data_IF_427924070356
#
_entry.id   IF_427924070356
#
_cell.length_a   1.000
_cell.length_b   1.000
_cell.length_c   1.000
_cell.angle_alpha   90.00
_cell.angle_beta   90.00
_cell.angle_gamma   90.00
#
_symmetry.space_group_name_H-M   'P 1'
#
loop_
_entity.id
_entity.type
_entity.pdbx_description
1 polymer ?
#
# COMPACT_ATOMS: atom_id res chain seq x y z
N UNK A 1 18.75 -9.07 19.60
CA UNK A 1 17.86 -8.53 18.12
C UNK A 1 18.79 -6.81 17.80
N UNK A 2 19.15 -6.32 17.33
CA UNK A 2 19.48 -4.93 16.51
C UNK A 2 18.16 -4.42 15.85
N UNK A 3 18.09 -3.54 16.57
CA UNK A 3 17.35 -2.27 16.01
C UNK A 3 18.04 -1.18 15.10
N UNK A 4 19.22 -1.23 14.45
CA UNK A 4 19.89 -0.23 13.95
C UNK A 4 19.76 -0.88 12.38
N UNK A 5 19.54 -0.12 11.40
CA UNK A 5 19.45 -0.02 10.33
C UNK A 5 21.14 -0.28 9.91
N UNK A 6 20.51 -0.98 8.90
CA UNK A 6 22.16 -1.28 7.65
C UNK A 6 22.81 -0.06 7.40
N UNK A 7 24.18 0.29 7.34
CA UNK A 7 24.58 1.40 6.29
C UNK A 7 24.09 0.92 5.32
N UNK A 8 23.35 0.21 4.32
CA UNK A 8 23.22 0.44 3.18
C UNK A 8 21.16 0.98 3.39
N UNK A 9 20.86 0.47 4.66
CA UNK A 9 19.51 0.83 4.77
C UNK A 9 19.74 2.54 4.93
N UNK A 10 20.22 2.88 5.70
CA UNK A 10 20.91 4.24 5.93
C UNK A 10 20.84 5.08 4.60
N UNK A 11 21.20 4.68 4.38
CA UNK A 11 21.98 5.40 2.71
C UNK A 11 20.32 5.65 2.07
N UNK A 12 19.73 4.16 1.80
CA UNK A 12 19.10 4.11 1.22
C UNK A 12 17.73 5.07 1.62
N UNK A 13 17.21 5.08 3.35
CA UNK A 13 16.41 5.85 3.68
C UNK A 13 16.60 7.23 3.52
N UNK A 14 18.21 7.82 3.52
CA UNK A 14 18.38 9.21 3.35
C UNK A 14 18.30 9.92 2.16
N UNK A 15 18.83 9.33 1.22
CA UNK A 15 18.21 8.83 -0.76
C UNK A 15 17.25 9.10 -0.66
N UNK A 16 15.99 8.46 -0.34
CA UNK A 16 14.55 8.51 -0.41
C UNK A 16 14.02 9.57 0.11
N UNK A 17 14.47 10.01 1.22
CA UNK A 17 13.99 11.40 2.11
C UNK A 17 14.64 12.15 1.66
N UNK A 18 15.17 12.40 1.01
CA UNK A 18 15.80 13.65 0.38
C UNK A 18 15.32 14.12 -1.26
N UNK A 19 15.10 12.33 -2.01
CA UNK A 19 14.02 12.98 -3.12
C UNK A 19 12.38 13.17 -2.71
N UNK A 20 12.34 12.61 -1.74
CA UNK A 20 10.48 13.02 -1.16
C UNK A 20 10.74 14.68 -0.90
N UNK A 21 11.79 15.21 -0.07
CA UNK A 21 11.97 16.77 0.21
C UNK A 21 11.72 17.26 -0.74
N UNK A 22 12.19 16.88 -1.65
CA UNK A 22 12.73 17.48 -3.51
C UNK A 22 10.94 18.04 -3.87
N UNK A 23 10.26 17.67 -3.53
CA UNK A 23 8.85 16.93 -4.15
C UNK A 23 7.92 17.74 -3.20
N UNK A 24 7.79 17.24 -2.05
CA UNK A 24 7.14 17.88 -1.00
C UNK A 24 5.36 17.26 -1.22
N UNK A 25 5.13 17.93 -0.04
CA UNK A 25 3.59 17.98 0.45
C UNK A 25 2.74 18.66 -0.77
N UNK A 26 3.28 19.83 -1.40
CA UNK A 26 2.28 20.62 -1.89
C UNK A 26 2.43 20.05 -3.57
N UNK A 27 3.71 19.63 -4.36
CA UNK A 27 3.27 18.79 -5.04
C UNK A 27 2.25 18.28 -4.97
N UNK A 28 2.41 16.65 -4.12
CA UNK A 28 1.39 16.00 -4.10
C UNK A 28 -0.43 16.56 -4.16
N UNK A 29 -0.63 17.60 -3.26
CA UNK A 29 -1.68 17.98 -3.06
C UNK A 29 -2.13 18.70 -4.61
N UNK A 30 -1.00 19.32 -5.25
CA UNK A 30 -1.43 19.83 -6.53
C UNK A 30 -1.43 18.78 -7.41
N UNK A 31 -1.10 17.68 -7.65
CA UNK A 31 -1.33 16.96 -8.96
C UNK A 31 -2.99 16.30 -8.26
N UNK A 32 -3.11 16.05 -6.72
CA UNK A 32 -4.33 15.37 -6.47
C UNK A 32 -5.19 16.17 -6.80
N UNK A 33 -5.43 17.74 -6.67
CA UNK A 33 -6.49 18.68 -6.92
C UNK A 33 -6.71 18.97 -8.62
N UNK A 34 -5.73 18.75 -9.38
CA UNK A 34 -5.69 18.95 -10.83
C UNK A 34 -6.29 17.45 -11.41
N UNK A 35 -5.95 16.42 -10.60
CA UNK A 35 -6.57 15.24 -11.13
C UNK A 35 -5.35 14.76 -12.12
N UNK A 36 -4.25 14.91 -12.22
CA UNK A 36 -2.77 14.55 -12.55
C UNK A 36 -2.10 13.49 -11.82
N UNK A 37 -1.37 12.68 -12.24
CA UNK A 37 -0.44 11.43 -11.52
C UNK A 37 0.74 12.37 -11.15
N UNK A 38 1.83 11.76 -10.34
CA UNK A 38 2.62 11.64 -9.76
C UNK A 38 3.96 11.36 -10.54
N UNK A 39 3.77 11.25 -12.00
CA UNK A 39 4.44 10.48 -12.90
C UNK A 39 6.13 11.92 -12.93
N UNK A 40 6.25 12.57 -12.60
CA UNK A 40 7.44 12.95 -12.36
C UNK A 40 8.13 12.54 -11.25
N UNK A 41 7.66 12.08 -10.23
CA UNK A 41 8.21 11.78 -8.58
C UNK A 41 8.75 9.89 -9.21
N UNK A 42 7.22 9.49 -9.47
CA UNK A 42 7.38 7.81 -10.04
C UNK A 42 8.44 8.05 -11.05
N UNK A 43 8.55 8.60 -11.76
CA UNK A 43 10.08 8.27 -13.26
C UNK A 43 11.19 8.23 -12.20
N UNK A 44 11.20 9.45 -11.47
CA UNK A 44 12.74 9.82 -11.20
C UNK A 44 13.00 8.94 -10.22
N UNK A 45 12.41 8.03 -9.06
CA UNK A 45 11.86 6.80 -7.82
C UNK A 45 12.78 5.52 -8.88
N UNK A 46 11.83 5.80 -9.72
CA UNK A 46 12.10 3.90 -11.07
C UNK A 46 13.90 4.59 -11.12
N UNK A 47 14.06 5.60 -11.74
CA UNK A 47 15.16 5.79 -12.10
C UNK A 47 16.92 5.77 -11.49
N UNK A 48 16.20 6.14 -10.17
CA UNK A 48 17.56 6.04 -8.61
C UNK A 48 17.45 4.26 -8.34
N UNK A 49 15.81 3.58 -9.02
CA UNK A 49 15.94 2.20 -8.60
C UNK A 49 15.24 2.07 -7.32
N UNK A 50 14.18 2.95 -6.95
CA UNK A 50 13.60 2.51 -5.32
C UNK A 50 12.17 2.11 -5.53
N UNK A 51 11.93 2.24 -6.95
CA UNK A 51 10.85 0.96 -6.90
C UNK A 51 10.51 -0.44 -7.14
N UNK A 52 12.16 -0.67 -7.68
CA UNK A 52 12.62 -2.05 -7.86
C UNK A 52 13.32 -2.63 -6.45
N UNK A 53 13.49 -1.53 -5.20
CA UNK A 53 14.38 -2.43 -4.33
C UNK A 53 13.56 -3.66 -3.64
N UNK A 54 12.89 -4.75 -3.95
CA UNK A 54 12.31 -5.91 -3.63
C UNK A 54 12.40 -6.63 -4.74
N UNK A 55 13.04 -6.05 -5.86
CA UNK A 55 13.27 -7.25 -6.96
C UNK A 55 14.66 -7.18 -7.03
N UNK A 56 14.37 -8.90 -7.19
CA UNK A 56 15.81 -9.85 -7.39
C UNK A 56 17.06 -8.76 -8.70
N UNK A 57 18.11 -9.06 -8.49
CA UNK A 57 18.92 -7.95 -9.44
C UNK A 57 19.32 -8.90 -10.48
N UNK A 58 18.72 -9.68 -10.91
CA UNK A 58 18.80 -10.56 -11.80
C UNK A 58 17.76 -9.97 -13.18
N UNK A 59 16.55 -9.84 -12.63
CA UNK A 59 15.53 -8.79 -13.34
C UNK A 59 15.98 -7.38 -12.98
N UNK A 60 16.96 -6.56 -12.61
CA UNK A 60 17.31 -5.26 -12.87
C UNK A 60 17.01 -4.67 -11.27
N UNK A 61 16.01 -5.32 -10.25
CA UNK A 61 15.99 -4.69 -9.19
C UNK A 61 17.09 -4.53 -7.84
N UNK A 62 16.96 -4.16 -6.93
CA UNK A 62 17.70 -3.96 -5.46
C UNK A 62 18.32 -5.27 -5.27
N UNK A 63 18.03 -6.39 -5.16
CA UNK A 63 17.59 -7.44 -4.67
C UNK A 63 17.96 -7.45 -3.15
N UNK A 64 17.18 -6.64 -2.24
CA UNK A 64 16.20 -6.53 -0.86
C UNK A 64 15.24 -6.46 -0.75
N UNK A 65 14.62 -6.48 0.50
CA UNK A 65 13.14 -7.40 0.34
C UNK A 65 12.12 -6.11 0.90
N UNK A 66 11.14 -7.16 1.70
CA UNK A 66 9.94 -5.95 2.03
C UNK A 66 10.39 -4.33 3.27
N UNK A 67 11.68 -5.08 4.01
CA UNK A 67 12.70 -3.80 4.47
C UNK A 67 12.62 -2.98 4.11
N UNK A 68 13.42 -3.18 2.77
CA UNK A 68 13.92 -1.46 1.97
C UNK A 68 12.33 -1.30 1.62
N UNK A 69 11.86 -1.68 0.55
CA UNK A 69 10.06 -0.84 0.40
C UNK A 69 9.75 -0.29 1.24
N UNK A 70 9.72 -1.23 2.81
CA UNK A 70 9.04 -0.27 3.76
C UNK A 70 9.29 1.28 4.10
N UNK A 71 10.78 1.37 4.07
CA UNK A 71 11.56 2.09 4.03
C UNK A 71 11.47 3.05 2.93
N UNK A 72 11.41 2.94 2.08
CA UNK A 72 10.75 4.10 0.25
C UNK A 72 9.24 4.33 0.89
N UNK A 73 8.57 3.26 1.27
CA UNK A 73 7.06 3.89 1.63
C UNK A 73 7.06 4.87 2.64
N UNK A 74 7.56 4.56 3.93
CA UNK A 74 7.85 5.48 4.95
C UNK A 74 8.39 6.63 4.81
N UNK A 75 9.23 7.29 4.00
CA UNK A 75 10.43 8.37 3.91
C UNK A 75 9.67 9.14 3.13
N UNK A 76 9.05 8.75 1.74
CA UNK A 76 8.31 9.08 0.87
C UNK A 76 6.94 9.77 1.33
N UNK A 77 6.34 9.11 1.97
CA UNK A 77 5.10 9.86 3.46
C UNK A 77 5.61 10.58 4.43
N UNK A 78 6.32 10.81 4.63
CA UNK A 78 7.72 11.31 6.09
C UNK A 78 7.58 12.91 5.12
N UNK A 79 7.98 12.66 3.64
CA UNK A 79 8.26 13.37 2.88
C UNK A 79 6.71 14.16 2.76
N UNK A 80 6.05 13.94 2.67
CA UNK A 80 4.53 14.26 2.25
C UNK A 80 3.91 13.73 1.09
N UNK A 81 4.87 12.85 0.49
CA UNK A 81 4.20 12.26 -0.67
C UNK A 81 4.02 10.81 -0.17
N UNK A 82 2.61 10.10 0.11
CA UNK A 82 2.49 8.80 0.46
C UNK A 82 2.28 8.32 -0.56
N UNK A 83 2.88 7.37 -1.78
CA UNK A 83 2.39 6.91 -3.20
C UNK A 83 1.96 5.57 -3.00
N UNK A 84 0.54 5.69 -3.26
CA UNK A 84 -0.65 4.17 -2.95
C UNK A 84 0.10 2.98 -4.27
N UNK A 85 0.86 3.38 -5.37
CA UNK A 85 1.22 3.02 -6.00
C UNK A 85 2.32 1.90 -6.11
N UNK A 86 2.98 2.36 -4.73
CA UNK A 86 4.26 1.31 -4.31
C UNK A 86 3.86 0.26 -3.64
N UNK A 87 2.78 0.58 -3.00
CA UNK A 87 1.50 -0.48 -2.31
C UNK A 87 1.39 -1.96 -3.60
N UNK A 88 0.39 -1.06 -4.33
CA UNK A 88 -0.30 -2.06 -5.88
C UNK A 88 0.91 -2.51 -6.54
N UNK A 89 1.87 -2.22 -6.77
CA UNK A 89 2.56 -2.38 -7.98
C UNK A 89 3.85 -3.46 -7.24
N UNK A 90 5.07 -2.35 -6.23
CA UNK A 90 6.03 -3.09 -6.18
C UNK A 90 5.44 -4.06 -4.62
N UNK A 91 5.00 -3.86 -4.00
CA UNK A 91 5.02 -4.25 -3.09
C UNK A 91 3.88 -5.86 -3.02
N UNK A 92 2.53 -5.91 -3.73
CA UNK A 92 2.00 -6.38 -4.17
C UNK A 92 1.81 -7.55 -5.48
N UNK A 93 2.13 -6.57 -6.85
CA UNK A 93 2.40 -7.21 -8.21
C UNK A 93 3.60 -7.80 -8.45
N UNK A 94 4.76 -7.45 -8.34
CA UNK A 94 5.81 -7.95 -8.25
C UNK A 94 6.42 -8.91 -7.19
N UNK A 95 5.83 -8.63 -6.03
CA UNK A 95 6.19 -9.87 -5.29
C UNK A 95 5.52 -11.04 -5.25
N UNK A 96 4.17 -11.33 -5.99
CA UNK A 96 3.27 -12.18 -6.52
C UNK A 96 4.37 -13.22 -7.64
N UNK A 97 4.51 -11.91 -8.70
CA UNK A 97 5.19 -12.42 -10.28
C UNK A 97 6.26 -13.28 -9.52
N UNK A 98 7.49 -12.49 -8.50
CA UNK A 98 8.75 -12.94 -8.58
C UNK A 98 8.21 -14.36 -7.94
N UNK A 99 7.56 -14.34 -6.64
CA UNK A 99 7.63 -15.76 -5.98
C UNK A 99 6.84 -17.01 -6.46
N UNK A 100 5.34 -16.47 -7.46
CA UNK A 100 4.81 -17.59 -7.67
C UNK A 100 4.68 -17.23 -9.53
N UNK A 101 5.44 -16.57 -9.87
CA UNK A 101 4.84 -16.01 -11.86
C UNK A 101 6.07 -17.80 -12.01
N UNK A 102 6.11 -17.92 -13.31
CA UNK A 102 6.57 -18.35 -14.24
C UNK A 102 8.23 -17.37 -14.73
N UNK A 103 8.81 -18.59 -15.24
CA UNK A 103 10.01 -17.68 -15.56
C UNK A 103 10.12 -16.60 -16.57
N UNK A 104 9.08 -16.91 -17.49
CA UNK A 104 8.29 -16.07 -18.69
C UNK A 104 7.97 -14.59 -18.39
N UNK A 105 6.85 -14.94 -17.34
CA UNK A 105 6.31 -13.79 -16.50
C UNK A 105 7.56 -12.85 -15.45
N UNK A 106 8.32 -13.52 -15.43
CA UNK A 106 9.52 -12.61 -14.60
C UNK A 106 9.97 -11.86 -15.10
N UNK A 107 10.58 -12.78 -16.61
CA UNK A 107 11.48 -11.73 -17.69
C UNK A 107 10.67 -10.76 -17.83
N UNK A 108 9.36 -10.90 -18.43
CA UNK A 108 8.42 -9.77 -18.87
C UNK A 108 7.98 -8.75 -17.92
N UNK A 109 8.05 -8.81 -16.70
CA UNK A 109 7.29 -7.94 -15.94
C UNK A 109 8.24 -7.14 -15.07
N UNK A 110 8.99 -8.39 -14.25
CA UNK A 110 9.93 -7.50 -13.22
C UNK A 110 10.88 -6.52 -14.07
N UNK A 111 11.43 -6.61 -14.95
CA UNK A 111 12.16 -5.35 -15.39
C UNK A 111 11.45 -3.83 -15.58
N UNK A 112 10.44 -3.85 -15.88
CA UNK A 112 9.56 -2.68 -16.25
C UNK A 112 8.86 -2.52 -14.74
N UNK A 113 9.08 -3.52 -13.72
CA UNK A 113 8.44 -3.19 -12.78
C UNK A 113 9.34 -2.31 -11.70
N UNK A 114 10.78 -2.45 -11.95
CA UNK A 114 11.66 -2.34 -11.21
C UNK A 114 12.10 -0.95 -11.41
N UNK A 115 12.42 -0.57 -12.53
CA UNK A 115 12.52 0.50 -13.54
C UNK A 115 11.49 1.55 -13.32
N UNK A 116 10.20 1.09 -13.12
CA UNK A 116 8.84 1.92 -13.02
C UNK A 116 8.44 2.56 -14.35
N UNK A 117 9.04 1.92 -15.41
CA UNK A 117 8.33 1.90 -16.75
C UNK A 117 6.76 1.23 -17.15
N UNK A 118 6.78 0.01 -16.10
CA UNK A 118 5.58 -0.55 -16.17
C UNK A 118 4.85 -0.44 -14.74
N UNK A 119 3.57 -0.84 -15.00
CA UNK A 119 2.90 -0.33 -13.44
C UNK A 119 1.74 -2.01 -13.85
N UNK A 120 1.88 -2.72 -12.72
CA UNK A 120 0.79 -3.68 -12.41
C UNK A 120 -0.13 -3.12 -11.55
N UNK A 121 -1.36 -2.87 -11.01
CA UNK A 121 -2.27 -2.58 -10.11
C UNK A 121 -3.12 -4.06 -9.39
N UNK A 122 -3.50 -3.80 -8.34
CA UNK A 122 -4.36 -5.31 -7.86
C UNK A 122 -6.01 -4.88 -7.89
N UNK A 123 -6.13 -5.91 -8.11
CA UNK A 123 -7.75 -6.33 -7.76
C UNK A 123 -8.41 -7.22 -7.37
N UNK A 124 -8.92 -7.27 -6.28
CA UNK A 124 -9.30 -8.07 -5.36
C UNK A 124 -10.89 -7.97 -4.89
N UNK A 125 -11.42 -6.79 -4.35
CA UNK A 125 -12.29 -6.50 -4.04
C UNK A 125 -13.59 -6.35 -4.62
N UNK A 126 -14.57 -6.71 -4.49
CA UNK A 126 -15.98 -6.92 -4.86
C UNK A 126 -17.11 -6.06 -4.60
N UNK A 127 -17.86 -5.26 -4.82
CA UNK A 127 -19.34 -4.75 -4.28
C UNK A 127 -19.43 -5.63 -3.45
N UNK A 128 -19.57 -7.28 -3.24
CA UNK A 128 -20.64 -8.03 -2.56
C UNK A 128 -19.70 -9.00 -1.66
N UNK A 129 -17.94 -8.68 -1.70
CA UNK A 129 -16.89 -8.90 -1.09
C UNK A 129 -15.75 -7.99 -0.77
N UNK A 130 -16.25 -7.92 0.01
CA UNK A 130 -14.67 -6.66 1.00
C UNK A 130 -14.27 -7.60 1.13
N UNK A 131 -14.56 -7.50 3.52
CA UNK A 131 -14.18 -8.17 4.21
C UNK A 131 -14.05 -10.07 3.96
N UNK A 132 -15.29 -9.95 3.39
CA UNK A 132 -14.97 -11.55 2.95
C UNK A 132 -14.71 -12.13 1.67
N UNK A 133 -13.42 -12.17 1.27
CA UNK A 133 -12.70 -12.24 0.02
C UNK A 133 -13.36 -13.87 -0.42
N UNK A 134 -13.67 -14.66 0.49
CA UNK A 134 -14.22 -15.98 -0.06
C UNK A 134 -15.55 -16.00 -0.45
N UNK A 135 -16.14 -15.24 -0.80
CA UNK A 135 -17.66 -14.28 -1.15
C UNK A 135 -17.21 -13.77 -2.80
N UNK A 136 -16.01 -14.07 -3.40
CA UNK A 136 -15.84 -13.26 -4.53
C UNK A 136 -16.61 -13.85 -5.66
N UNK A 137 -17.30 -13.12 -6.23
CA UNK A 137 -18.14 -13.37 -7.19
C UNK A 137 -17.29 -13.70 -8.80
N UNK A 138 -15.76 -12.95 -9.29
CA UNK A 138 -15.31 -12.78 -10.42
C UNK A 138 -14.71 -14.14 -11.00
N UNK A 139 -15.17 -14.59 -11.79
CA UNK A 139 -14.86 -16.35 -12.25
C UNK A 139 -14.42 -16.39 -13.86
N UNK A 140 -12.84 -17.14 -13.66
CA UNK A 140 -12.15 -17.40 -15.20
C UNK A 140 -12.62 -18.76 -15.09
N UNK A 141 -13.05 -18.60 -16.78
CA UNK A 141 -13.48 -20.29 -17.18
C UNK A 141 -12.17 -20.76 -18.40
N UNK A 142 -12.32 -21.91 -18.62
CA UNK A 142 -11.51 -22.21 -19.50
C UNK A 142 -12.33 -21.82 -20.92
N UNK A 143 -11.84 -21.52 -22.08
CA UNK A 143 -12.72 -21.50 -23.14
C UNK A 143 -10.91 -21.97 -24.81
N UNK A 144 -11.06 -23.40 -24.76
CA UNK A 144 -9.83 -24.05 -25.39
C UNK A 144 -8.69 -23.57 -24.68
N UNK A 145 -7.21 -22.81 -25.38
CA UNK A 145 -6.34 -22.70 -24.20
C UNK A 145 -6.29 -21.02 -23.65
N UNK A 146 -7.13 -20.71 -24.25
CA UNK A 146 -7.58 -19.46 -23.40
C UNK A 146 -8.52 -19.45 -21.77
N UNK A 147 -8.48 -18.70 -21.45
CA UNK A 147 -9.11 -17.96 -20.17
C UNK A 147 -10.08 -16.72 -20.66
N UNK A 148 -11.77 -17.12 -20.20
CA UNK A 148 -12.63 -16.27 -20.31
C UNK A 148 -12.57 -15.57 -19.12
N UNK A 149 -12.42 -14.22 -18.15
CA UNK A 149 -12.82 -13.57 -16.68
C UNK A 149 -14.02 -12.87 -17.19
N UNK A 150 -14.76 -13.44 -16.37
CA UNK A 150 -16.07 -12.38 -16.37
C UNK A 150 -16.30 -12.16 -14.59
N UNK A 151 -17.18 -10.94 -14.03
CA UNK A 151 -17.06 -10.19 -13.24
C UNK A 151 -16.88 -8.60 -12.92
N UNK A 152 -16.52 -8.10 -11.52
CA UNK A 152 -16.65 -7.13 -11.33
C UNK A 152 -15.71 -6.65 -10.33
N UNK A 153 -15.00 -5.48 -10.07
CA UNK A 153 -13.93 -5.01 -9.12
C UNK A 153 -14.31 -3.90 -8.63
N UNK A 154 -14.15 -3.50 -7.63
CA UNK A 154 -14.46 -1.67 -6.89
C UNK A 154 -13.33 -1.60 -5.99
N UNK A 155 -13.36 -0.32 -5.80
CA UNK A 155 -11.83 0.54 -5.20
C UNK A 155 -10.71 -0.05 -5.92
N UNK A 156 -10.34 0.36 -6.93
CA UNK A 156 -9.51 -0.54 -7.74
C UNK A 156 -8.19 1.07 -8.43
N UNK A 157 -7.16 0.95 -7.46
CA UNK A 157 -6.47 2.51 -7.56
C UNK A 157 -5.49 2.50 -8.70
N UNK A 158 -5.75 3.49 -9.66
CA UNK A 158 -4.32 3.36 -10.33
C UNK A 158 -4.38 2.77 -11.60
N UNK A 159 -5.79 2.41 -12.17
CA UNK A 159 -6.22 1.50 -13.26
C UNK A 159 -5.64 2.15 -14.52
N UNK A 160 -5.90 3.85 -14.30
CA UNK A 160 -5.68 4.94 -15.73
C UNK A 160 -4.13 5.07 -15.97
N UNK A 161 -3.49 4.64 -15.19
CA UNK A 161 -1.94 4.67 -15.15
C UNK A 161 -1.16 3.62 -15.16
N UNK A 162 -2.24 2.77 -15.27
CA UNK A 162 -1.13 1.14 -15.46
C UNK A 162 -1.37 0.11 -16.39
N UNK A 163 -0.48 -0.36 -16.87
CA UNK A 163 0.01 -1.26 -18.14
C UNK A 163 -1.10 -2.14 -17.98
N UNK A 164 -0.82 -3.25 -16.53
CA UNK A 164 -2.38 -4.26 -16.43
C UNK A 164 -3.04 -4.13 -15.05
N UNK A 165 -3.62 -4.84 -14.60
CA UNK A 165 -4.20 -5.15 -13.56
C UNK A 165 -4.22 -6.81 -13.38
N UNK A 166 -3.60 -6.81 -11.40
CA UNK A 166 -3.38 -8.64 -11.51
C UNK A 166 -4.78 -8.49 -10.77
N UNK A 167 -5.36 -9.25 -11.45
CA UNK A 167 -6.87 -9.71 -10.74
C UNK A 167 -7.05 -10.49 -10.17
N UNK A 168 -7.42 -11.48 -9.31
CA UNK A 168 -8.16 -12.22 -8.20
C UNK A 168 -9.77 -12.74 -9.00
N UNK A 169 -9.26 -13.81 -9.63
CA UNK A 169 -10.99 -14.20 -10.20
C UNK A 169 -10.60 -15.94 -9.14
N UNK A 170 -11.93 -16.73 -9.65
CA UNK A 170 -12.14 -17.95 -8.66
C UNK A 170 -12.00 -18.86 -10.20
N UNK A 171 -11.71 -20.01 -10.03
CA UNK A 171 -11.68 -20.84 -11.20
C UNK A 171 -12.24 -22.44 -10.99
N UNK A 172 -12.66 -22.90 -11.37
CA UNK A 172 -13.21 -24.63 -11.70
C UNK A 172 -12.05 -25.39 -11.08
N UNK A 173 -11.41 -25.92 -10.63
CA UNK A 173 -10.87 -27.02 -10.30
C UNK A 173 -11.45 -28.43 -10.55
N UNK A 174 -10.71 -28.90 -12.10
CA UNK A 174 -11.21 -30.04 -12.29
C UNK A 174 -11.31 -31.34 -11.70
N UNK A 175 -9.78 -31.24 -11.02
CA UNK A 175 -10.19 -32.75 -10.12
C UNK A 175 -11.29 -32.88 -8.79
N UNK A 176 -11.74 -31.62 -8.26
CA UNK A 176 -12.66 -31.32 -7.32
C UNK A 176 -14.17 -30.68 -7.59
N UNK A 177 -13.69 -30.25 -8.83
CA UNK A 177 -15.71 -29.26 -8.90
C UNK A 177 -15.74 -28.03 -8.02
N UNK A 178 -14.18 -27.98 -7.46
CA UNK A 178 -14.87 -26.48 -6.24
C UNK A 178 -13.81 -24.96 -7.10
N UNK A 179 -14.15 -24.41 -6.95
CA UNK A 179 -13.58 -22.71 -7.09
C UNK A 179 -12.61 -22.26 -5.86
N UNK A 180 -11.45 -22.33 -6.97
CA UNK A 180 -9.98 -22.19 -6.31
C UNK A 180 -9.84 -20.49 -6.68
N UNK A 181 -9.25 -19.66 -5.92
CA UNK A 181 -8.98 -18.38 -6.01
C UNK A 181 -7.61 -19.00 -7.47
N UNK A 182 -7.38 -17.78 -7.96
CA UNK A 182 -6.60 -17.51 -9.10
C UNK A 182 -6.25 -16.20 -9.48
N UNK A 183 -4.64 -15.89 -9.93
CA UNK A 183 -4.39 -14.44 -10.25
C UNK A 183 -4.09 -14.54 -11.89
N UNK A 184 -5.05 -13.40 -12.20
CA UNK A 184 -4.36 -12.68 -13.71
C UNK A 184 -4.08 -11.93 -13.82
N UNK A 185 -2.62 -11.53 -14.81
CA UNK A 185 -2.43 -10.27 -15.51
C UNK A 185 -3.18 -10.23 -16.47
N UNK A 186 -3.70 -9.33 -16.19
CA UNK A 186 -4.84 -8.21 -17.41
C UNK A 186 -4.40 -7.48 -17.36
N UNK A 187 -4.32 -6.76 -19.08
CA UNK A 187 -3.66 -5.88 -19.75
C UNK A 187 -5.19 -4.84 -19.41
N UNK A 188 -4.58 -3.34 -19.18
CA UNK A 188 -6.14 -2.57 -18.92
C UNK A 188 -6.62 -2.45 -20.37
N UNK A 189 -6.20 -2.11 -21.57
CA UNK A 189 -6.75 -2.01 -22.83
C UNK A 189 -7.59 -3.58 -23.15
N UNK A 190 -7.56 -4.43 -22.29
CA UNK A 190 -8.29 -5.61 -22.89
C UNK A 190 -9.76 -5.42 -23.39
N UNK A 191 -10.09 -6.42 -24.74
CA UNK A 191 -11.16 -6.30 -24.97
C UNK A 191 -12.28 -7.24 -23.61
N UNK A 192 -13.39 -6.09 -23.60
CA UNK A 192 -14.42 -7.02 -22.15
C UNK A 192 -13.74 -5.74 -21.01
N UNK A 193 -12.52 -5.28 -20.66
CA UNK A 193 -12.45 -4.93 -19.55
C UNK A 193 -12.70 -3.59 -19.44
N UNK A 194 -14.39 -3.23 -19.08
CA UNK A 194 -14.46 -1.67 -19.05
C UNK A 194 -13.82 -0.81 -17.23
N UNK A 195 -13.88 0.45 -17.80
CA UNK A 195 -13.50 0.62 -16.12
C UNK A 195 -13.88 2.16 -16.16
N UNK A 196 -14.65 2.81 -14.51
CA UNK A 196 -15.15 3.45 -14.56
C UNK A 196 -15.03 4.43 -13.07
N UNK A 197 -14.22 5.48 -12.91
CA UNK A 197 -14.03 6.24 -12.21
C UNK A 197 -15.14 6.30 -10.91
N UNK A 198 -14.34 6.16 -9.69
CA UNK A 198 -14.80 6.32 -8.49
C UNK A 198 -14.82 8.06 -8.28
N UNK A 199 -15.89 8.95 -8.11
CA UNK A 199 -15.79 10.23 -7.02
C UNK A 199 -15.76 9.71 -5.38
N UNK A 200 -14.55 10.19 -5.68
CA UNK A 200 -13.44 10.17 -4.20
C UNK A 200 -13.84 11.03 -2.99
N UNK A 201 -13.91 11.03 -1.96
CA UNK A 201 -13.60 12.15 -0.92
C UNK A 201 -12.35 12.20 -0.47
N UNK A 202 -11.32 11.69 -0.98
CA UNK A 202 -10.06 11.57 -0.30
C UNK A 202 -9.52 12.25 -1.49
N UNK A 203 -8.25 12.92 -1.29
CA UNK A 203 -7.60 13.72 -1.77
C UNK A 203 -6.42 13.05 -2.38
N UNK A 204 -5.82 12.44 -3.00
CA UNK A 204 -4.71 11.45 -3.86
C UNK A 204 -4.91 11.58 -5.19
N UNK A 205 -3.78 11.58 -5.94
CA UNK A 205 -3.33 11.59 -7.34
C UNK A 205 -3.69 10.30 -7.83
N UNK A 206 -4.11 9.59 -7.09
CA UNK A 206 -3.91 8.00 -7.73
C UNK A 206 -6.11 7.63 -7.54
N UNK A 207 -6.40 7.87 -8.46
CA UNK A 207 -7.64 7.78 -8.94
C UNK A 207 -8.19 6.07 -8.31
N UNK A 208 -9.45 5.99 -8.39
CA UNK A 208 -9.87 4.87 -7.52
C UNK A 208 -10.98 4.40 -8.89
N UNK A 209 -11.17 3.13 -9.19
CA UNK A 209 -11.74 2.54 -10.42
C UNK A 209 -12.48 1.37 -9.97
N UNK A 210 -14.12 1.01 -10.23
CA UNK A 210 -14.93 -0.12 -10.56
C UNK A 210 -14.64 -0.50 -12.01
N UNK A 211 -14.06 -1.62 -12.04
CA UNK A 211 -13.56 -2.61 -13.00
C UNK A 211 -14.95 -3.55 -13.53
N UNK A 212 -15.01 -3.54 -14.63
CA UNK A 212 -16.19 -4.57 -15.33
C UNK A 212 -15.64 -5.47 -16.39
N UNK A 213 -15.27 -7.15 -15.67
CA UNK A 213 -15.02 -7.34 -16.74
C UNK A 213 -15.98 -8.98 -17.98
N UNK A 214 -16.54 -8.43 -19.09
CA UNK A 214 -17.38 -9.51 -19.51
C UNK A 214 -16.57 -9.66 -20.38
N UNK A 215 -16.17 -11.10 -20.54
CA UNK A 215 -15.78 -12.23 -21.23
C UNK A 215 -14.23 -11.93 -21.69
N UNK A 216 -13.19 -11.34 -20.45
CA UNK A 216 -12.38 -11.13 -20.98
C UNK A 216 -11.28 -12.16 -21.46
N UNK A 217 -10.98 -12.21 -22.82
CA UNK A 217 -10.45 -13.14 -23.39
C UNK A 217 -8.90 -12.82 -22.94
N UNK A 218 -7.93 -13.72 -22.62
CA UNK A 218 -6.72 -13.99 -21.77
C UNK A 218 -6.22 -14.99 -22.56
N UNK A 219 -4.93 -15.07 -22.95
CA UNK A 219 -4.12 -16.81 -23.04
C UNK A 219 -3.90 -17.19 -21.81
N UNK A 220 -3.48 -18.49 -21.82
CA UNK A 220 -3.26 -19.19 -21.15
C UNK A 220 -1.84 -18.83 -20.05
N UNK A 221 -0.96 -17.95 -20.52
CA UNK A 221 0.06 -17.46 -20.03
C UNK A 221 -0.07 -16.15 -19.00
N UNK A 222 -1.59 -15.41 -19.04
CA UNK A 222 -2.12 -14.39 -18.13
C UNK A 222 -2.38 -14.93 -16.59
N UNK A 223 -2.45 -16.29 -16.35
CA UNK A 223 -2.44 -17.17 -15.03
C UNK A 223 -1.04 -17.02 -14.55
N UNK A 224 -1.25 -16.16 -13.61
CA UNK A 224 -0.18 -16.50 -12.37
C UNK A 224 0.59 -18.08 -12.19
N UNK A 225 1.42 -18.20 -12.51
CA UNK A 225 2.27 -19.49 -12.57
C UNK A 225 1.38 -20.71 -13.29
N UNK A 226 2.64 -21.71 -12.91
CA UNK A 226 1.68 -22.79 -13.85
C UNK A 226 0.69 -23.77 -13.57
N UNK A 227 -0.01 -23.37 -12.41
CA UNK A 227 -1.26 -24.56 -11.74
C UNK A 227 -1.74 -24.05 -10.97
N UNK A 228 -3.45 -24.41 -10.50
CA UNK A 228 -4.32 -23.50 -10.22
C UNK A 228 -4.04 -23.37 -8.39
N UNK A 229 -3.67 -24.81 -8.04
CA UNK A 229 -2.99 -25.04 -7.20
C UNK A 229 -1.76 -24.07 -6.16
N UNK A 230 -0.96 -23.21 -7.63
CA UNK A 230 -0.90 -21.85 -6.67
C UNK A 230 -1.12 -20.57 -6.72
N UNK A 231 -2.77 -20.09 -6.58
CA UNK A 231 -3.50 -19.18 -6.98
C UNK A 231 -3.74 -19.18 -5.35
N UNK A 232 -3.73 -19.84 -4.26
CA UNK A 232 -4.27 -19.45 -2.97
C UNK A 232 -2.80 -18.80 -2.16
N UNK A 233 -1.46 -19.32 -2.49
CA UNK A 233 -0.36 -19.45 -1.83
C UNK A 233 0.17 -17.64 -2.62
N UNK A 234 -0.06 -17.38 -3.96
CA UNK A 234 0.44 -16.68 -4.70
C UNK A 234 -0.43 -15.50 -4.06
N UNK A 235 -2.00 -15.31 -3.87
CA UNK A 235 -2.94 -14.32 -3.43
C UNK A 235 -2.18 -14.08 -1.81
N UNK A 236 -1.86 -14.92 -1.07
CA UNK A 236 -1.39 -15.09 0.66
C UNK A 236 0.07 -13.53 0.59
N UNK A 237 1.07 -14.48 -0.58
CA UNK A 237 2.32 -13.72 -1.03
C UNK A 237 1.88 -12.50 -1.02
N UNK A 238 1.02 -11.65 -1.67
CA UNK A 238 0.95 -10.42 -2.26
C UNK A 238 0.40 -9.77 -0.52
N UNK A 239 -0.01 -10.42 -0.09
CA UNK A 239 -1.38 -9.32 1.12
C UNK A 239 -0.51 -9.23 2.54
N UNK A 240 0.70 -10.24 2.52
CA UNK A 240 1.86 -9.94 4.39
C UNK A 240 2.49 -8.48 3.82
N UNK A 241 3.29 -8.35 2.40
CA UNK A 241 3.83 -6.85 1.84
C UNK A 241 2.85 -5.74 1.65
N UNK A 242 1.93 -5.79 1.01
CA UNK A 242 0.45 -4.80 1.47
C UNK A 242 0.48 -4.08 2.99
N UNK A 243 -0.04 -5.18 3.61
CA UNK A 243 0.21 -5.21 5.12
C UNK A 243 1.11 -3.86 6.17
N UNK A 244 2.25 -4.47 4.94
CA UNK A 244 3.69 -3.90 5.96
C UNK A 244 3.66 -2.36 4.94
N UNK A 245 3.52 -2.97 3.94
CA UNK A 245 3.44 -0.82 3.16
C UNK A 245 3.00 -0.37 2.99
N UNK A 246 1.45 -1.16 3.50
CA UNK A 246 0.58 0.22 3.76
C UNK A 246 0.99 0.72 5.21
N UNK A 247 1.11 0.40 6.34
CA UNK A 247 1.32 0.63 7.55
C UNK A 247 2.75 1.59 7.39
N UNK A 248 3.52 1.36 6.49
CA UNK A 248 4.96 2.18 6.74
C UNK A 248 4.54 3.52 6.33
N UNK A 249 3.79 4.05 4.96
CA UNK A 249 3.22 4.81 4.32
C UNK A 249 2.40 5.47 5.60
N UNK A 250 1.36 4.79 6.25
CA UNK A 250 0.87 5.41 7.12
C UNK A 250 1.52 6.06 8.17
N UNK A 251 2.46 5.62 8.89
CA UNK A 251 3.53 5.84 9.85
C UNK A 251 4.23 6.95 9.54
N UNK A 252 4.92 6.97 8.01
CA UNK A 252 5.70 8.09 7.31
C UNK A 252 4.70 9.07 7.15
N UNK A 253 3.39 9.12 6.90
CA UNK A 253 2.22 10.44 7.01
C UNK A 253 2.00 11.08 8.49
N UNK A 254 2.25 10.15 9.30
CA UNK A 254 2.14 10.16 10.92
C UNK A 254 3.34 11.46 11.00
N UNK A 255 4.50 10.59 10.92
CA UNK A 255 5.47 11.62 10.99
C UNK A 255 5.48 12.78 10.59
N UNK A 256 5.33 13.23 9.03
CA UNK A 256 5.17 14.15 8.68
C UNK A 256 4.14 14.89 8.68
N UNK A 257 2.85 14.22 9.60
CA UNK A 257 1.80 15.24 10.14
C UNK A 257 2.30 16.27 11.72
N UNK A 258 3.36 15.05 12.52
CA UNK A 258 3.97 15.62 13.86
C UNK A 258 5.08 16.56 14.09
N UNK A 259 5.85 16.12 12.94
CA UNK A 259 6.99 17.19 12.32
C UNK A 259 6.28 18.84 12.07
N UNK A 260 5.10 18.22 10.95
CA UNK A 260 4.47 20.17 10.75
C UNK A 260 3.87 21.18 11.86
N UNK A 261 3.32 20.27 12.63
CA UNK A 261 2.79 20.68 13.92
C UNK A 261 3.81 21.12 14.91
N UNK A 262 5.03 20.36 15.22
CA UNK A 262 5.90 20.57 15.98
C UNK A 262 6.61 22.04 15.58
N UNK A 263 7.28 21.87 14.32
CA UNK A 263 7.68 23.55 13.36
C UNK A 263 6.72 24.45 13.49
N UNK A 264 5.16 24.51 13.74
CA UNK A 264 4.52 25.45 13.96
C UNK A 264 4.47 26.12 15.32
N UNK A 265 3.85 24.82 16.31
CA UNK A 265 3.70 25.59 17.71
C UNK A 265 5.23 25.50 18.45
N UNK A 266 6.68 25.89 18.04
CA UNK A 266 7.54 25.98 18.20
C UNK A 266 7.85 27.61 18.17
N UNK A 267 7.59 27.98 17.16
CA UNK A 267 7.17 29.42 16.30
C UNK A 267 6.60 30.02 16.98
N UNK A 268 4.81 29.84 16.32
CA UNK A 268 3.62 30.22 17.20
C UNK A 268 3.38 31.08 18.37
N UNK A 269 3.84 32.03 18.96
CA UNK A 269 3.98 32.81 20.35
C UNK A 269 1.80 33.03 20.94
N UNK A 270 2.06 33.01 22.00
CA UNK A 270 0.66 33.88 22.73
C UNK A 270 1.27 34.23 23.46
N UNK A 271 0.19 34.45 24.33
CA UNK A 271 0.43 35.35 25.62
C UNK A 271 1.34 35.66 26.49
N UNK A 272 2.54 36.91 26.69
CA UNK A 272 3.95 36.56 27.04
C UNK A 272 4.85 36.21 26.88
N UNK A 273 4.59 36.06 25.46
CA UNK A 273 5.87 35.87 24.17
C UNK A 273 6.05 34.64 24.39
N UNK A 274 5.80 33.66 25.06
CA UNK A 274 6.29 31.68 25.23
C UNK A 274 5.38 31.14 23.33
N UNK A 275 6.11 30.25 22.85
CA UNK A 275 6.00 29.40 22.04
C UNK A 275 4.25 28.96 22.60
N UNK A 276 3.76 28.37 21.90
CA UNK A 276 2.21 27.75 21.99
C UNK A 276 2.51 25.92 22.36
N UNK A 277 3.82 25.73 21.90
CA UNK A 277 4.74 24.10 22.04
C UNK A 277 5.42 24.37 23.56
N UNK A 278 5.10 25.60 24.20
CA UNK A 278 5.50 25.22 25.86
C UNK A 278 4.36 24.96 26.93
N UNK A 279 3.08 24.88 26.23
CA UNK A 279 2.21 24.73 27.31
C UNK A 279 1.68 23.43 27.00
N UNK A 280 1.43 22.34 27.99
CA UNK A 280 1.23 20.78 28.29
C UNK A 280 0.36 20.67 27.72
N UNK A 281 -1.39 21.47 27.39
CA UNK A 281 -2.11 20.90 26.80
C UNK A 281 -1.75 21.27 25.24
N UNK A 282 -0.76 21.42 24.60
CA UNK A 282 -0.06 21.13 23.17
C UNK A 282 0.89 20.22 22.94
N UNK A 283 1.77 20.03 23.74
CA UNK A 283 2.66 19.53 23.81
C UNK A 283 2.71 17.96 23.97
N UNK A 284 1.76 18.08 24.82
CA UNK A 284 1.51 16.43 25.37
C UNK A 284 0.99 15.51 23.92
N UNK A 285 -0.28 15.87 23.81
CA UNK A 285 -0.79 15.20 22.49
C UNK A 285 -0.22 15.12 21.37
N UNK A 286 0.91 16.12 21.18
CA UNK A 286 1.90 15.77 19.73
C UNK A 286 2.66 15.07 20.32
N UNK A 287 3.32 14.95 21.77
CA UNK A 287 4.53 13.64 22.16
C UNK A 287 3.50 12.45 22.04
N UNK A 288 2.26 12.43 22.68
CA UNK A 288 1.98 11.21 22.63
C UNK A 288 1.71 10.21 20.89
N UNK A 289 1.02 11.43 20.37
CA UNK A 289 1.24 11.08 18.93
C UNK A 289 2.19 9.94 18.26
N UNK A 290 3.75 11.18 18.93
CA UNK A 290 4.96 10.48 17.96
C UNK A 290 5.24 9.18 18.65
N UNK A 291 5.01 9.39 20.18
CA UNK A 291 5.30 7.65 21.01
C UNK A 291 4.61 6.67 20.12
N UNK A 292 2.72 7.03 19.49
CA UNK A 292 2.05 5.89 18.80
C UNK A 292 2.92 5.50 17.66
N UNK A 293 3.25 6.64 16.71
CA UNK A 293 4.15 6.37 16.19
C UNK A 293 5.35 5.53 15.58
N UNK A 294 6.08 6.02 16.45
CA UNK A 294 7.17 5.28 17.01
C UNK A 294 7.17 3.39 17.06
N UNK A 295 6.13 3.71 18.15
CA UNK A 295 5.44 1.93 18.23
C UNK A 295 5.43 1.32 17.49
N UNK A 296 4.37 2.00 16.37
CA UNK A 296 4.12 1.72 14.78
C UNK A 296 5.16 0.77 14.47
N UNK A 297 5.92 1.79 14.21
CA UNK A 297 7.30 1.75 13.05
C UNK A 297 8.13 0.67 13.24
N UNK A 298 8.39 0.18 14.86
CA UNK A 298 9.01 -1.26 15.11
C UNK A 298 8.17 -2.11 14.96
N UNK A 299 7.00 -2.56 15.37
CA UNK A 299 6.12 -3.28 14.35
C UNK A 299 5.91 -3.85 13.13
N UNK A 300 6.57 -2.48 12.30
CA UNK A 300 6.07 -2.39 10.75
C UNK A 300 7.71 -3.26 10.27
N UNK A 301 8.92 -2.79 10.94
CA UNK A 301 9.97 -3.51 10.94
C UNK A 301 10.51 -5.13 11.36
N UNK A 302 9.61 -5.30 12.30
CA UNK A 302 9.44 -6.56 13.14
C UNK A 302 9.04 -7.63 11.89
N UNK A 303 7.35 -7.22 11.16
CA UNK A 303 6.70 -7.39 9.89
C UNK A 303 7.40 -7.76 8.84
N UNK A 304 7.77 -6.83 8.76
CA UNK A 304 9.10 -7.02 7.38
C UNK A 304 10.17 -7.95 7.33
N UNK A 305 11.07 -7.81 8.70
CA UNK A 305 12.36 -8.45 9.08
C UNK A 305 11.52 -10.11 8.75
N UNK A 306 10.72 -10.27 9.81
CA UNK A 306 9.85 -11.68 9.60
C UNK A 306 9.65 -12.31 8.20
N UNK A 307 8.76 -11.35 7.59
CA UNK A 307 8.67 -11.63 6.02
C UNK A 307 10.10 -11.83 5.10
N UNK A 308 10.91 -11.29 5.73
CA UNK A 308 12.00 -11.10 4.55
C UNK A 308 13.08 -12.61 4.89
N UNK A 309 13.00 -13.23 6.09
CA UNK A 309 13.38 -13.78 6.78
C UNK A 309 12.72 -15.43 6.29
N UNK A 310 11.77 -15.23 5.40
CA UNK A 310 10.80 -16.31 5.12
C UNK A 310 9.86 -17.05 6.27
N UNK A 311 9.11 -16.45 7.37
CA UNK A 311 8.50 -16.43 8.31
C UNK A 311 7.21 -15.78 8.54
N UNK A 312 6.16 -16.82 6.78
CA UNK A 312 5.17 -16.02 6.40
C UNK A 312 3.81 -15.93 7.59
N UNK A 313 3.97 -16.57 8.39
CA UNK A 313 2.88 -17.05 9.63
C UNK A 313 3.19 -15.88 10.60
N UNK A 314 4.68 -15.46 10.85
CA UNK A 314 4.87 -14.73 11.57
C UNK A 314 4.47 -13.80 11.36
N UNK A 315 5.00 -12.86 9.69
CA UNK A 315 5.20 -12.05 9.41
C UNK A 315 3.27 -11.91 9.17
N UNK A 316 2.84 -12.66 8.87
CA UNK A 316 1.10 -12.34 8.66
C UNK A 316 0.43 -11.67 10.08
N UNK A 317 1.33 -12.21 11.54
CA UNK A 317 0.86 -11.81 12.58
C UNK A 317 0.82 -10.47 12.92
N UNK A 318 2.64 -10.51 12.62
CA UNK A 318 2.98 -9.44 13.20
C UNK A 318 2.29 -7.85 11.45
N UNK A 319 2.20 -8.35 10.49
CA UNK A 319 1.90 -7.42 9.88
C UNK A 319 0.19 -6.48 10.21
N UNK A 320 -0.83 -7.71 10.23
CA UNK A 320 -1.82 -7.18 10.42
C UNK A 320 -1.65 -6.06 12.03
N UNK A 321 -1.50 -6.65 13.15
CA UNK A 321 -0.75 -5.61 14.34
C UNK A 321 -0.26 -4.48 13.47
N UNK A 322 0.64 -4.48 12.79
CA UNK A 322 1.61 -3.12 12.68
C UNK A 322 0.58 -2.14 11.24
N UNK A 323 -0.21 -2.91 10.55
CA UNK A 323 -1.43 -1.91 9.96
C UNK A 323 -2.54 -1.39 11.06
N UNK A 324 -2.62 -2.18 11.91
CA UNK A 324 -3.77 -2.05 13.03
C UNK A 324 -3.02 -0.88 13.60
N UNK A 325 -1.80 -0.66 14.17
CA UNK A 325 -0.84 0.10 15.14
C UNK A 325 -0.64 1.77 14.07
N UNK A 326 -0.19 1.18 12.94
CA UNK A 326 0.28 2.58 12.21
C UNK A 326 -1.45 3.41 11.98
N UNK A 327 -2.14 2.40 11.05
CA UNK A 327 -3.66 3.52 10.92
C UNK A 327 -4.15 4.10 12.04
N UNK A 328 -3.62 3.61 13.38
CA UNK A 328 -4.57 4.39 14.82
C UNK A 328 -3.62 5.24 15.12
N UNK A 329 -2.19 5.28 14.56
CA UNK A 329 -0.81 5.92 14.84
C UNK A 329 -1.26 7.24 14.13
N UNK A 330 -1.42 7.41 12.96
CA UNK A 330 -1.68 7.86 11.62
C UNK A 330 -2.65 8.78 11.87
N UNK A 331 -3.87 8.15 12.27
CA UNK A 331 -5.23 9.12 12.25
C UNK A 331 -4.92 10.06 13.42
N UNK A 332 -4.43 9.60 14.89
CA UNK A 332 -4.06 10.20 15.63
C UNK A 332 -3.35 11.07 15.37
N UNK A 333 -2.36 11.52 15.10
CA UNK A 333 -1.31 12.52 14.21
C UNK A 333 -1.51 13.42 13.98
N UNK A 334 -2.56 13.18 12.66
CA UNK A 334 -2.97 14.02 11.85
C UNK A 334 -3.93 15.06 12.68
N UNK A 335 -4.52 14.16 13.07
CA UNK A 335 -5.77 14.71 13.89
C UNK A 335 -5.05 15.61 15.11
N UNK A 336 -4.59 15.41 15.67
CA UNK A 336 -3.67 15.75 16.85
C UNK A 336 -2.90 17.43 16.37
N UNK A 337 -2.55 16.98 14.98
CA UNK A 337 -1.45 18.10 14.17
C UNK A 337 -2.70 19.16 13.57
N UNK A 338 -3.58 18.70 13.00
CA UNK A 338 -4.70 20.03 12.73
C UNK A 338 -4.66 20.70 14.18
N UNK A 339 -5.38 19.84 15.17
CA UNK A 339 -5.78 20.63 16.14
C UNK A 339 -4.99 21.66 16.74
N UNK A 340 -3.62 21.15 16.51
CA UNK A 340 -2.53 21.79 17.20
C UNK A 340 -2.31 23.14 16.46
N UNK A 341 -2.40 23.24 15.09
CA UNK A 341 -2.25 24.26 14.16
C UNK A 341 -3.88 25.17 14.49
N UNK A 342 -4.47 24.96 14.72
CA UNK A 342 -5.92 25.30 14.97
C UNK A 342 -6.13 25.98 13.42
N UNK A 343 -6.94 27.54 13.09
CA UNK A 343 -6.99 27.77 11.90
C UNK A 343 -5.77 27.46 10.65
N UNK A 344 -4.98 27.75 10.83
CA UNK A 344 -3.99 27.49 9.85
C UNK A 344 -3.50 25.82 9.21
N UNK A 345 -4.02 25.13 10.94
CA UNK A 345 -3.86 23.73 10.28
C UNK A 345 -4.95 23.19 9.05
N UNK A 346 -6.13 23.95 9.15
CA UNK A 346 -7.31 23.96 7.97
C UNK A 346 -6.91 25.20 6.42
N UNK A 347 -5.53 25.13 6.34
CA UNK A 347 -5.76 26.45 5.16
C UNK A 347 -4.83 25.73 4.58
N UNK A 348 -5.23 25.69 3.13
CA UNK A 348 -3.79 24.86 2.34
C UNK A 348 -2.47 25.31 1.72
N UNK A 349 -2.04 26.36 2.95
CA UNK A 349 -0.80 26.94 3.31
C UNK A 349 0.41 25.78 4.04
N UNK A 350 -0.57 25.28 5.11
CA UNK A 350 -0.20 24.20 5.25
C UNK A 350 -0.93 22.86 5.47
N UNK A 351 -1.78 22.50 4.42
CA UNK A 351 -2.36 21.50 4.16
C UNK A 351 -2.11 20.19 4.55
N UNK A 352 -1.85 20.21 6.22
CA UNK A 352 -2.38 19.16 7.04
C UNK A 352 -3.84 18.34 7.01
N UNK A 353 -4.46 19.23 6.95
CA UNK A 353 -6.35 18.48 6.72
C UNK A 353 -6.29 18.01 5.32
N UNK A 354 -5.54 18.08 4.76
CA UNK A 354 -5.43 17.21 3.25
C UNK A 354 -5.52 15.95 3.50
N UNK A 355 -4.77 15.63 4.55
CA UNK A 355 -3.92 14.42 4.82
C UNK A 355 -5.37 13.15 5.75
N UNK A 356 -6.50 13.97 6.35
CA UNK A 356 -7.76 13.50 7.14
C UNK A 356 -8.36 12.20 6.10
N UNK A 357 -8.56 12.54 5.03
CA UNK A 357 -9.31 11.66 4.04
C UNK A 357 -8.45 10.17 4.06
N UNK A 358 -7.13 10.09 3.45
CA UNK A 358 -6.10 9.59 4.03
C UNK A 358 -5.57 8.81 4.95
N UNK A 359 -5.55 9.16 6.05
CA UNK A 359 -5.57 8.21 7.16
C UNK A 359 -6.60 7.60 7.59
N UNK A 360 -7.93 8.33 7.01
CA UNK A 360 -9.04 7.15 7.65
C UNK A 360 -9.17 6.17 7.18
N UNK A 361 -8.91 6.08 5.58
CA UNK A 361 -9.31 5.56 4.78
C UNK A 361 -8.00 4.31 5.05
N UNK A 362 -6.70 4.39 5.58
CA UNK A 362 -6.11 3.43 6.47
C UNK A 362 -6.00 2.67 7.58
N UNK A 363 -7.51 3.08 7.96
CA UNK A 363 -8.45 1.51 9.03
C UNK A 363 -9.42 1.38 8.16
N UNK A 364 -9.52 1.24 6.76
CA UNK A 364 -10.28 0.83 6.51
C UNK A 364 -9.99 -0.61 5.44
N UNK A 365 -8.97 0.05 4.65
CA UNK A 365 -8.59 -0.53 3.94
C UNK A 365 -6.59 -1.00 3.97
N UNK A 366 -5.75 -1.83 3.83
CA UNK A 366 -6.57 -3.27 2.95
C UNK A 366 -7.38 -4.43 3.57
N UNK A 367 -7.31 -4.17 4.92
CA UNK A 367 -8.12 -5.07 5.88
C UNK A 367 -8.52 -4.06 7.44
N UNK A 368 -9.44 -3.91 7.50
CA UNK A 368 -10.90 -3.06 8.55
C UNK A 368 -9.59 -2.98 9.75
N UNK A 369 -10.35 -2.52 10.14
CA UNK A 369 -9.40 -2.25 11.82
C UNK A 369 -10.03 -3.80 12.67
N UNK A 370 -11.51 -3.76 12.49
CA UNK A 370 -12.58 -5.04 12.69
C UNK A 370 -11.88 -6.05 12.83
N UNK A 371 -11.85 -6.25 11.33
CA UNK A 371 -11.07 -7.52 10.84
C UNK A 371 -9.23 -8.37 11.40
N UNK A 372 -9.08 -7.10 11.64
CA UNK A 372 -7.52 -7.52 12.14
C UNK A 372 -7.82 -7.61 13.53
N UNK A 373 -8.71 -7.14 14.16
CA UNK A 373 -8.92 -7.16 15.66
C UNK A 373 -9.50 -8.57 15.75
N UNK A 374 -10.45 -9.19 15.18
CA UNK A 374 -11.12 -10.20 14.71
C UNK A 374 -9.83 -11.55 14.42
N UNK A 375 -9.06 -11.43 13.88
CA UNK A 375 -7.99 -12.00 13.50
C UNK A 375 -6.86 -12.16 14.70
N UNK A 376 -6.62 -10.98 15.41
CA UNK A 376 -6.02 -10.97 16.77
C UNK A 376 -6.58 -11.88 17.88
N UNK A 377 -7.99 -11.81 18.39
CA UNK A 377 -8.61 -12.11 19.13
C UNK A 377 -8.72 -13.95 18.52
N UNK A 378 -9.16 -14.52 17.62
CA UNK A 378 -8.88 -15.63 17.16
C UNK A 378 -7.32 -16.64 17.29
N UNK A 379 -6.63 -15.64 16.67
CA UNK A 379 -5.10 -16.78 16.13
C UNK A 379 -3.99 -16.22 17.53
N UNK A 380 -4.32 -14.84 18.10
CA UNK A 380 -3.05 -14.84 19.20
C UNK A 380 -3.86 -15.03 20.55
N UNK A 381 -4.97 -14.60 20.69
CA UNK A 381 -5.75 -14.62 22.12
C UNK A 381 -6.41 -16.03 22.11
N UNK A 382 -6.30 -16.66 21.34
CA UNK A 382 -7.53 -18.41 21.59
C UNK A 382 -8.94 -18.03 21.68
N UNK A 383 -9.28 -16.75 21.59
CA UNK A 383 -10.61 -16.56 21.42
C UNK A 383 -11.97 -17.67 20.42
N UNK A 384 -12.92 -17.42 20.38
CA UNK A 384 -14.08 -18.16 19.74
C UNK A 384 -14.03 -17.33 18.43
N UNK A 385 -14.58 -17.69 17.56
CA UNK A 385 -14.90 -17.30 15.62
C UNK A 385 -16.06 -16.92 16.45
N UNK A 386 -16.63 -15.06 16.16
CA UNK A 386 -17.37 -14.40 16.17
C UNK A 386 -18.67 -14.39 15.05
N UNK A 387 -18.25 -15.06 13.85
CA UNK A 387 -19.12 -15.62 12.86
C UNK A 387 -18.52 -16.66 11.91
#
# INVERSE_FOLDING_TARGET
MNFDLTPEQDQLRDAVRALGRRYGHPYFVAKAKSGEHTTELWHEAGRLGYLGVNIPTEYGGGGGGITELALVCEELAAAGCPLLLLVVSPAIAATVINKHGTEEQRKKHLPGLADGSQKIVFAITEPDAGSNFHRLGTVARRDGDDWLLTGRKVYISGVDEADHVLVVARTEDASSGKLKPALFIVPTDAPGLEKSKLDMEILSPENQFQLFLDDVRLPADALVGESLDAGLPALFAGLNPERITVAAMGAGTGRYAVEKASDYTATRKVWGGRSIGSHQGVSHPLAHAAVQVELARLMIYKAASLYDAGRDLEAGVSGNMAKYAAGEAAALAVDTAVQALGGAGMTTEYGVATLLGAVRAGRIAPVSREMILNFVAQHVLSQDKSY
#
